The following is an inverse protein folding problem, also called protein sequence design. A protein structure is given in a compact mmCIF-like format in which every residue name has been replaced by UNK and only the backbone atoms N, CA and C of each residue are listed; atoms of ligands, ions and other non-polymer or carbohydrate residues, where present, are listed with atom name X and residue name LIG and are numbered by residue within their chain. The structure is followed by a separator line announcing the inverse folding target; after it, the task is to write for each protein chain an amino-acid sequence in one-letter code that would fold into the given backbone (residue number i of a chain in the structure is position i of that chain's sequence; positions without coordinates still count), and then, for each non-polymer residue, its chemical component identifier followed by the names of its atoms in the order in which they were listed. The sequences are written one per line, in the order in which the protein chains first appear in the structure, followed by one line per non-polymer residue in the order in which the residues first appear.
data_IF_679560770512
#
_entry.id   IF_679560770512
#
_cell.length_a   1.000
_cell.length_b   1.000
_cell.length_c   1.000
_cell.angle_alpha   90.00
_cell.angle_beta   90.00
_cell.angle_gamma   90.00
#
_symmetry.space_group_name_H-M   'P 1'
#
loop_
_entity.id
_entity.type
_entity.pdbx_description
1 polymer ?
#
# COMPACT_ATOMS: atom_id res chain seq x y z
N UNK A 1 -12.12 -24.41 7.56
CA UNK A 1 -10.88 -24.52 7.97
C UNK A 1 -9.88 -24.24 6.98
N UNK A 2 -8.60 -23.25 6.61
CA UNK A 2 -7.88 -23.10 5.73
C UNK A 2 -7.04 -24.35 6.21
N UNK A 3 -6.58 -25.60 5.08
CA UNK A 3 -5.34 -25.79 4.81
C UNK A 3 -4.04 -25.17 4.49
N UNK A 4 -3.33 -25.58 5.44
CA UNK A 4 -1.69 -25.17 5.12
C UNK A 4 -0.55 -26.37 4.45
N UNK A 5 0.13 -25.92 3.70
CA UNK A 5 1.40 -26.75 3.69
C UNK A 5 1.94 -26.13 3.63
N UNK A 6 3.57 -26.71 4.37
CA UNK A 6 4.72 -25.79 4.33
C UNK A 6 5.56 -25.73 3.31
N UNK A 7 6.07 -24.30 3.30
CA UNK A 7 7.29 -24.35 2.04
C UNK A 7 8.50 -23.84 3.06
N UNK A 8 9.65 -24.47 2.26
CA UNK A 8 11.13 -24.07 2.99
C UNK A 8 11.31 -22.97 2.48
N UNK A 9 11.71 -21.82 3.04
CA UNK A 9 12.26 -20.37 2.15
C UNK A 9 13.49 -19.53 2.57
N UNK A 10 14.19 -19.14 2.31
CA UNK A 10 15.16 -18.23 2.43
C UNK A 10 14.85 -16.61 2.24
N UNK A 11 15.16 -15.92 3.04
CA UNK A 11 14.84 -14.45 3.41
C UNK A 11 16.18 -14.41 2.98
N UNK A 12 15.79 -13.05 2.88
CA UNK A 12 17.42 -12.01 3.29
C UNK A 12 17.08 -11.51 4.20
N UNK A 13 18.11 -11.25 5.69
CA UNK A 13 18.30 -10.87 6.64
C UNK A 13 17.47 -9.79 6.92
N UNK A 14 17.66 -8.42 6.38
CA UNK A 14 16.84 -7.36 6.30
C UNK A 14 15.27 -7.44 6.09
N UNK A 15 14.97 -8.46 5.63
CA UNK A 15 13.39 -8.70 4.96
C UNK A 15 12.78 -9.54 6.50
N UNK A 16 13.77 -10.67 6.67
CA UNK A 16 13.28 -11.47 8.06
C UNK A 16 13.38 -10.45 8.95
N UNK A 17 14.36 -9.52 9.37
CA UNK A 17 13.82 -8.27 10.31
C UNK A 17 12.66 -7.53 10.40
N UNK A 18 12.35 -7.05 8.92
CA UNK A 18 11.27 -6.22 8.66
C UNK A 18 10.19 -7.13 9.19
N UNK A 19 9.89 -8.40 8.95
CA UNK A 19 8.93 -9.38 9.12
C UNK A 19 8.22 -9.43 10.41
N UNK A 20 9.42 -9.48 11.23
CA UNK A 20 10.24 -9.66 12.97
C UNK A 20 8.82 -8.89 13.81
N UNK A 21 9.64 -7.36 13.02
CA UNK A 21 8.77 -5.93 13.62
C UNK A 21 7.46 -6.13 13.37
N UNK A 22 6.87 -6.42 12.09
CA UNK A 22 5.67 -6.73 11.92
C UNK A 22 4.66 -7.53 12.76
N UNK A 23 5.38 -8.79 12.58
CA UNK A 23 4.82 -10.03 13.63
C UNK A 23 4.37 -9.17 15.23
N UNK A 24 5.75 -9.09 15.56
CA UNK A 24 5.48 -8.32 16.74
C UNK A 24 4.18 -7.42 17.06
N UNK A 25 4.24 -6.43 16.57
CA UNK A 25 3.68 -5.04 16.31
C UNK A 25 2.05 -5.48 16.31
N UNK A 26 1.70 -6.17 15.57
CA UNK A 26 0.46 -6.96 15.00
C UNK A 26 -0.36 -8.40 15.99
N UNK A 27 0.87 -8.75 16.58
CA UNK A 27 0.80 -9.30 17.50
C UNK A 27 0.36 -10.97 16.94
N UNK A 28 1.36 -11.30 15.91
CA UNK A 28 0.50 -11.98 14.94
C UNK A 28 1.76 -12.93 14.48
N UNK A 29 2.10 -14.56 14.07
CA UNK A 29 3.16 -15.04 13.71
C UNK A 29 3.64 -14.37 12.41
N UNK A 30 4.91 -14.49 12.45
CA UNK A 30 6.00 -14.42 11.02
C UNK A 30 5.31 -15.04 10.10
N UNK A 31 4.95 -16.12 9.93
CA UNK A 31 4.53 -17.25 9.19
C UNK A 31 2.83 -16.35 8.37
N UNK A 32 2.21 -16.02 9.31
CA UNK A 32 0.71 -15.75 9.48
C UNK A 32 1.06 -14.27 8.79
N UNK A 33 2.08 -13.56 8.85
CA UNK A 33 2.38 -12.47 7.83
C UNK A 33 2.83 -12.47 6.74
N UNK A 34 3.83 -13.46 6.52
CA UNK A 34 4.46 -14.13 5.20
C UNK A 34 3.32 -14.42 4.50
N UNK A 35 2.33 -15.25 4.70
CA UNK A 35 1.02 -15.41 4.00
C UNK A 35 -0.04 -14.59 3.92
N UNK A 36 0.19 -13.54 4.31
CA UNK A 36 -1.09 -11.87 4.41
C UNK A 36 0.02 -11.28 2.57
N UNK A 37 1.58 -11.70 3.33
CA UNK A 37 2.39 -10.71 2.33
C UNK A 37 1.99 -11.66 0.98
N UNK A 38 2.06 -12.54 0.83
CA UNK A 38 1.45 -13.75 -0.16
C UNK A 38 0.59 -13.79 -1.16
N UNK A 39 -0.46 -13.57 -0.08
CA UNK A 39 -2.25 -13.77 -0.49
C UNK A 39 -1.96 -11.86 -1.04
N UNK A 40 -1.46 -11.01 -1.10
CA UNK A 40 -1.22 -9.60 -1.67
C UNK A 40 -0.70 -9.61 -3.06
N UNK A 41 0.63 -10.43 -2.58
CA UNK A 41 1.08 -10.29 -4.05
C UNK A 41 1.40 -11.39 -5.38
N UNK A 42 0.81 -12.73 -4.77
CA UNK A 42 0.06 -13.57 -5.41
C UNK A 42 -0.70 -13.37 -6.56
N UNK A 43 -1.84 -12.63 -6.70
CA UNK A 43 -2.71 -12.13 -7.67
C UNK A 43 -1.98 -11.23 -9.14
N UNK A 44 -1.23 -10.21 -8.10
CA UNK A 44 -0.52 -9.72 -9.36
C UNK A 44 0.26 -9.68 -9.66
N UNK A 45 1.22 -10.74 -9.63
CA UNK A 45 2.33 -11.30 -10.19
C UNK A 45 1.53 -12.49 -11.52
N UNK A 46 0.64 -13.30 -10.82
CA UNK A 46 -0.62 -14.10 -11.38
C UNK A 46 -0.98 -13.73 -12.74
N UNK A 47 -1.44 -12.19 -12.87
CA UNK A 47 -1.87 -10.82 -13.56
C UNK A 47 -0.52 -10.32 -14.44
N UNK A 48 0.18 -11.17 -14.18
CA UNK A 48 1.36 -10.12 -15.11
C UNK A 48 2.37 -9.25 -14.60
N UNK A 49 1.44 -8.65 -13.80
CA UNK A 49 2.13 -7.30 -12.77
C UNK A 49 3.34 -7.59 -11.85
N UNK A 50 4.53 -7.10 -12.43
CA UNK A 50 5.28 -7.20 -11.73
C UNK A 50 5.64 -5.75 -11.37
N UNK A 51 5.34 -5.06 -9.80
CA UNK A 51 4.97 -4.06 -9.08
C UNK A 51 6.78 -3.07 -9.63
N UNK A 52 6.88 -2.37 -10.26
CA UNK A 52 7.84 -1.22 -11.08
C UNK A 52 7.25 -0.14 -9.80
N UNK A 53 8.15 -0.39 -8.57
CA UNK A 53 7.68 0.68 -8.17
C UNK A 53 7.72 2.08 -8.67
N UNK A 54 8.78 2.93 -9.65
CA UNK A 54 9.10 4.02 -10.20
C UNK A 54 7.73 4.10 -11.06
N UNK A 55 7.07 3.11 -11.80
CA UNK A 55 6.01 3.15 -12.88
C UNK A 55 4.62 3.32 -12.02
N UNK A 56 4.73 2.63 -10.87
CA UNK A 56 3.73 2.96 -9.86
C UNK A 56 3.47 4.28 -9.53
N UNK A 57 4.74 4.95 -8.96
CA UNK A 57 4.93 6.02 -8.90
C UNK A 57 4.21 7.02 -9.93
N UNK A 58 5.05 6.85 -10.96
CA UNK A 58 4.35 7.76 -12.32
C UNK A 58 2.88 7.15 -12.39
N UNK A 59 2.19 6.20 -12.19
CA UNK A 59 0.95 6.47 -12.37
C UNK A 59 0.44 7.13 -11.40
N UNK A 60 0.42 7.09 -10.25
CA UNK A 60 -0.12 8.21 -9.11
C UNK A 60 0.22 9.51 -9.45
N UNK A 61 1.27 10.14 -9.52
CA UNK A 61 1.21 11.36 -9.95
C UNK A 61 0.76 11.66 -11.45
N UNK A 62 0.60 11.16 -12.35
CA UNK A 62 -0.13 11.35 -13.98
C UNK A 62 -1.65 11.11 -13.18
N UNK A 63 -2.23 10.62 -12.45
CA UNK A 63 -3.58 10.28 -12.09
C UNK A 63 -3.92 11.66 -11.39
N UNK A 64 -2.95 11.97 -10.45
CA UNK A 64 -2.98 12.93 -9.17
C UNK A 64 -3.34 14.24 -10.20
N UNK A 65 -2.13 14.53 -11.23
CA UNK A 65 -2.25 15.63 -12.13
C UNK A 65 -3.15 15.87 -12.89
N UNK A 66 -4.26 14.66 -13.76
CA UNK A 66 -4.57 15.32 -14.10
C UNK A 66 -6.49 15.19 -13.62
N UNK A 67 -6.97 14.70 -12.17
CA UNK A 67 -7.64 14.81 -11.82
C UNK A 67 -7.87 16.16 -10.91
N UNK A 68 -6.47 17.12 -10.66
CA UNK A 68 -6.19 18.40 -10.23
C UNK A 68 -6.89 19.38 -11.38
N UNK A 69 -6.00 18.78 -12.77
CA UNK A 69 -6.63 19.88 -13.31
C UNK A 69 -8.14 19.65 -14.16
N UNK A 70 -8.51 18.56 -13.64
CA UNK A 70 -10.16 18.21 -14.38
C UNK A 70 -10.52 19.28 -12.94
N UNK A 71 -10.32 18.90 -11.74
CA UNK A 71 -11.23 19.73 -10.70
C UNK A 71 -10.84 21.08 -10.72
N UNK A 72 -10.05 21.98 -11.10
CA UNK A 72 -9.72 23.26 -11.37
C UNK A 72 -10.64 23.54 -12.25
N UNK A 73 -10.79 22.77 -13.62
CA UNK A 73 -11.74 23.39 -14.38
C UNK A 73 -12.93 22.93 -14.16
N UNK A 74 -13.61 22.30 -13.76
CA UNK A 74 -15.02 22.45 -12.69
C UNK A 74 -15.50 23.30 -11.51
N UNK A 75 -14.54 23.29 -10.85
CA UNK A 75 -14.67 23.87 -9.46
C UNK A 75 -13.54 24.60 -9.10
N UNK A 76 -12.84 26.41 -9.37
CA UNK A 76 -11.15 26.46 -9.20
C UNK A 76 -11.34 26.67 -7.33
N UNK A 77 -12.69 26.83 -6.87
CA UNK A 77 -12.67 27.64 -5.40
C UNK A 77 -12.56 26.63 -4.76
N UNK A 78 -13.34 25.15 -4.99
CA UNK A 78 -12.99 23.82 -3.91
C UNK A 78 -11.54 23.07 -4.53
N UNK A 79 -11.04 22.96 -5.46
CA UNK A 79 -9.64 22.99 -5.86
C UNK A 79 -8.59 23.72 -4.90
N UNK A 80 -8.47 24.74 -4.53
CA UNK A 80 -7.43 25.83 -3.79
C UNK A 80 -7.90 25.17 -2.54
N UNK A 81 -8.77 24.80 -1.95
CA UNK A 81 -9.20 24.37 -0.72
C UNK A 81 -9.32 23.22 -0.30
N UNK A 82 -9.11 22.28 -1.08
CA UNK A 82 -9.19 20.61 -1.27
C UNK A 82 -7.74 20.43 -0.43
N UNK A 83 -6.68 20.88 -0.43
CA UNK A 83 -5.47 20.49 0.28
C UNK A 83 -5.55 20.78 1.58
N UNK A 84 -5.98 21.53 1.98
CA UNK A 84 -6.38 21.95 3.36
C UNK A 84 -7.31 21.05 3.93
N UNK A 85 -8.38 20.81 3.32
CA UNK A 85 -9.25 19.71 3.99
C UNK A 85 -8.60 18.56 3.75
N UNK A 86 -7.97 18.13 2.98
CA UNK A 86 -7.31 16.76 2.97
C UNK A 86 -6.57 16.26 4.56
N UNK A 87 -5.55 17.27 4.85
CA UNK A 87 -4.57 17.45 5.85
C UNK A 87 -6.00 17.71 6.69
N UNK A 88 -6.45 18.15 6.99
CA UNK A 88 -7.50 18.38 8.56
C UNK A 88 -8.27 16.54 8.53
N UNK A 89 -9.08 16.69 7.45
CA UNK A 89 -9.06 14.89 7.85
C UNK A 89 -8.50 13.48 8.02
N UNK A 90 -6.93 14.04 7.29
CA UNK A 90 -5.30 13.32 7.85
C UNK A 90 -5.74 13.33 9.11
N UNK A 91 -5.43 14.21 9.80
CA UNK A 91 -4.94 14.47 11.72
C UNK A 91 -6.50 13.78 12.12
N UNK A 92 -8.37 13.98 11.67
CA UNK A 92 -9.19 13.89 12.31
C UNK A 92 -9.40 12.24 12.26
N UNK A 93 -8.83 11.42 11.52
CA UNK A 93 -8.77 9.95 10.99
C UNK A 93 -7.98 9.24 11.00
N UNK A 94 -6.57 9.59 10.62
CA UNK A 94 -5.51 8.96 10.54
C UNK A 94 -4.24 9.12 11.56
N UNK A 95 -3.86 10.00 12.09
CA UNK A 95 -2.83 10.61 13.23
C UNK A 95 -3.59 9.73 14.38
N UNK A 96 -3.35 8.98 14.58
CA UNK A 96 -3.64 8.47 16.04
C UNK A 96 -1.99 7.98 16.69
#
# INVERSE_FOLDING_TARGET
MKTFRDVGVSLAVTQFARIDVLASGLGMSRSAIIRQLIDVALPFVEAGHGVNVTRLIAIIESTQAATDRLLMLADPDFAERLPGITIERLKAYHDA
#
